data_IF_858383221614
#
_entry.id   IF_858383221614
#
_cell.length_a   1.000
_cell.length_b   1.000
_cell.length_c   1.000
_cell.angle_alpha   90.00
_cell.angle_beta   90.00
_cell.angle_gamma   90.00
#
_symmetry.space_group_name_H-M   'P 1'
#
loop_
_entity.id
_entity.type
_entity.pdbx_description
1 polymer ?
#
# COMPACT_ATOMS: atom_id res chain seq x y z
N UNK A 1 97.81 -34.72 12.27
CA UNK A 1 96.91 -34.87 10.78
C UNK A 1 95.78 -34.65 11.35
N UNK A 2 94.81 -33.55 11.73
CA UNK A 2 93.21 -33.39 11.81
C UNK A 2 92.62 -32.11 10.94
N UNK A 3 92.04 -33.32 10.07
CA UNK A 3 91.28 -32.18 9.36
C UNK A 3 90.39 -31.34 9.78
N UNK A 4 90.06 -30.40 8.86
CA UNK A 4 88.70 -29.15 9.55
C UNK A 4 88.02 -29.11 8.47
N UNK A 5 86.85 -29.70 9.13
CA UNK A 5 86.15 -29.13 8.07
C UNK A 5 85.05 -28.27 8.26
N UNK A 6 85.13 -26.87 7.32
CA UNK A 6 84.66 -25.98 7.10
C UNK A 6 83.18 -26.17 6.87
N UNK A 7 81.79 -26.10 8.18
CA UNK A 7 80.74 -25.54 6.99
C UNK A 7 80.21 -25.06 7.09
N UNK A 8 79.53 -24.67 5.83
CA UNK A 8 79.12 -23.30 5.48
C UNK A 8 77.57 -23.39 5.53
N UNK A 9 76.72 -22.78 6.29
CA UNK A 9 75.53 -22.47 7.21
C UNK A 9 75.05 -21.39 5.57
N UNK A 10 73.91 -21.81 5.32
CA UNK A 10 73.42 -20.89 3.47
C UNK A 10 72.25 -20.15 4.65
N UNK A 11 72.22 -19.23 5.25
CA UNK A 11 71.36 -18.23 5.66
C UNK A 11 70.18 -18.13 4.33
N UNK A 12 69.04 -18.92 4.47
CA UNK A 12 67.99 -18.25 3.34
C UNK A 12 66.68 -17.53 4.62
N UNK A 13 66.84 -16.65 4.15
CA UNK A 13 66.25 -15.23 4.25
C UNK A 13 64.59 -15.38 3.99
N UNK A 14 63.86 -15.64 4.94
CA UNK A 14 62.11 -15.74 4.72
C UNK A 14 61.91 -14.28 4.60
N UNK A 15 61.49 -13.84 3.19
CA UNK A 15 60.81 -12.59 3.27
C UNK A 15 59.88 -12.76 3.48
N UNK A 16 59.12 -12.33 4.82
CA UNK A 16 57.44 -12.60 5.12
C UNK A 16 57.06 -11.31 4.27
N UNK A 17 57.04 -11.25 2.93
CA UNK A 17 55.63 -10.22 2.37
C UNK A 17 54.56 -10.28 2.93
N UNK A 18 54.12 -9.16 4.05
CA UNK A 18 52.91 -9.17 4.69
C UNK A 18 51.89 -8.53 3.71
N UNK A 19 51.35 -9.64 2.63
CA UNK A 19 50.30 -9.37 1.91
C UNK A 19 48.44 -8.94 2.42
N UNK A 20 48.63 -7.26 2.79
CA UNK A 20 47.34 -6.86 3.19
C UNK A 20 46.48 -6.69 2.45
N UNK A 21 46.30 -8.05 1.86
CA UNK A 21 44.68 -8.00 1.20
C UNK A 21 43.80 -7.36 1.72
N UNK A 22 43.55 -6.17 2.22
CA UNK A 22 42.46 -5.44 2.10
C UNK A 22 41.72 -4.83 0.91
N UNK A 23 41.04 -6.04 -0.10
CA UNK A 23 40.40 -5.86 -0.92
C UNK A 23 39.37 -6.94 -0.30
N UNK A 24 38.62 -6.50 0.28
CA UNK A 24 36.71 -6.69 0.40
C UNK A 24 36.22 -5.60 -0.17
N UNK A 25 36.84 -5.57 -1.79
CA UNK A 25 35.49 -5.46 -2.79
C UNK A 25 34.59 -6.46 -2.55
N UNK A 26 33.35 -6.10 -2.04
CA UNK A 26 32.32 -6.16 -2.11
C UNK A 26 31.79 -6.47 -3.12
N UNK A 27 31.58 -7.07 -4.61
CA UNK A 27 31.14 -6.92 -5.73
C UNK A 27 29.41 -6.96 -5.41
N UNK A 28 29.28 -6.03 -4.69
CA UNK A 28 27.65 -5.66 -4.82
C UNK A 28 27.39 -4.85 -5.91
N UNK A 29 26.67 -5.45 -6.38
CA UNK A 29 26.07 -4.87 -7.90
C UNK A 29 25.28 -3.81 -7.49
N UNK A 30 25.52 -3.09 -9.02
CA UNK A 30 24.40 -1.21 -8.82
C UNK A 30 23.32 -1.33 -8.13
N UNK A 31 23.18 -0.44 -7.25
CA UNK A 31 22.00 -0.19 -6.76
C UNK A 31 22.03 0.35 -5.30
N UNK A 32 21.12 0.41 -4.58
CA UNK A 32 20.84 1.20 -3.52
C UNK A 32 20.65 -0.34 -2.49
N UNK A 33 20.71 -0.02 -1.10
CA UNK A 33 21.07 -0.84 -0.33
C UNK A 33 20.72 -0.28 0.90
N UNK A 34 19.93 -0.82 2.25
CA UNK A 34 19.44 -0.52 3.34
C UNK A 34 19.95 -2.21 4.55
N UNK A 35 21.50 -1.94 4.72
CA UNK A 35 21.72 -2.80 5.82
C UNK A 35 20.67 -2.65 7.46
N UNK A 36 19.41 -3.02 7.62
CA UNK A 36 19.00 -3.44 9.14
C UNK A 36 19.90 -4.11 10.15
N UNK A 37 20.77 -3.24 10.98
CA UNK A 37 21.49 -3.87 11.79
C UNK A 37 20.26 -4.40 13.39
N UNK A 38 20.68 -6.02 13.35
CA UNK A 38 19.11 -6.03 14.97
C UNK A 38 20.48 -6.77 15.86
N UNK A 39 19.29 -6.72 16.74
CA UNK A 39 20.13 -7.81 18.07
C UNK A 39 20.35 -9.06 17.63
N UNK A 40 19.84 -9.66 16.43
CA UNK A 40 19.90 -11.02 15.92
C UNK A 40 20.79 -10.95 14.86
N UNK A 41 21.19 -10.38 13.89
CA UNK A 41 22.35 -10.07 13.23
C UNK A 41 21.87 -9.17 11.72
N UNK A 42 22.51 -8.68 10.76
CA UNK A 42 22.46 -7.95 9.70
C UNK A 42 21.78 -8.37 8.51
N UNK A 43 20.66 -7.45 8.09
CA UNK A 43 19.50 -8.04 6.99
C UNK A 43 19.87 -7.22 5.95
N UNK A 44 20.74 -7.51 5.06
CA UNK A 44 20.80 -7.18 4.00
C UNK A 44 19.85 -7.04 2.54
N UNK A 45 19.46 -5.20 2.54
CA UNK A 45 17.79 -5.28 1.72
C UNK A 45 18.33 -4.50 0.38
N UNK A 46 17.74 -5.01 -0.71
CA UNK A 46 18.21 -3.91 -2.14
C UNK A 46 17.19 -3.28 -2.05
N UNK A 47 17.01 -1.68 -2.22
CA UNK A 47 16.08 -0.94 -2.76
C UNK A 47 15.29 -0.82 -3.61
N UNK A 48 14.07 -0.52 -4.21
CA UNK A 48 13.77 -0.33 -5.55
C UNK A 48 13.48 0.73 -6.11
N UNK A 49 14.04 1.52 -6.06
CA UNK A 49 14.48 3.18 -5.83
C UNK A 49 14.02 3.50 -7.15
N UNK A 50 14.00 2.55 -8.53
CA UNK A 50 13.74 2.82 -9.65
C UNK A 50 12.38 2.89 -10.22
N UNK A 51 12.11 1.49 -9.36
CA UNK A 51 10.42 1.24 -9.51
C UNK A 51 9.33 1.94 -8.30
N UNK A 52 9.58 2.44 -7.09
CA UNK A 52 9.12 2.55 -6.15
C UNK A 52 10.09 3.80 -5.74
N UNK A 53 10.27 4.77 -6.33
CA UNK A 53 11.01 5.91 -5.86
C UNK A 53 10.37 6.94 -4.76
N UNK A 54 9.16 7.09 -4.63
CA UNK A 54 8.25 7.67 -3.33
C UNK A 54 8.37 7.16 -2.06
N UNK A 55 8.43 5.55 -2.16
CA UNK A 55 8.45 4.82 -1.01
C UNK A 55 9.58 4.17 -0.58
N UNK A 56 10.75 4.30 -1.00
CA UNK A 56 12.39 4.78 -1.37
C UNK A 56 12.64 5.37 -0.55
N UNK A 57 12.11 6.96 -1.37
CA UNK A 57 12.85 7.78 -0.65
C UNK A 57 12.30 8.31 0.92
N UNK A 58 11.10 8.15 1.31
CA UNK A 58 10.24 8.16 2.13
C UNK A 58 11.31 7.30 2.77
N UNK A 59 11.74 5.66 3.11
CA UNK A 59 12.20 5.20 3.77
C UNK A 59 13.66 5.45 4.23
N UNK A 60 14.24 5.70 3.28
CA UNK A 60 15.68 6.19 2.82
C UNK A 60 16.05 7.80 3.67
N UNK A 61 15.27 8.55 3.38
CA UNK A 61 15.36 10.04 4.21
C UNK A 61 14.61 9.89 5.73
N UNK A 62 14.35 9.18 6.21
CA UNK A 62 14.11 8.58 7.26
C UNK A 62 14.93 8.05 8.30
N UNK A 63 15.38 7.06 7.37
CA UNK A 63 16.87 6.43 8.14
C UNK A 63 17.61 7.37 8.21
N UNK A 64 18.11 8.39 6.98
CA UNK A 64 19.36 9.18 7.12
C UNK A 64 18.80 10.23 8.23
N UNK A 65 18.00 10.18 8.70
CA UNK A 65 17.49 11.68 9.62
C UNK A 65 17.24 12.22 8.41
N UNK A 66 16.99 12.85 7.10
CA UNK A 66 16.98 13.89 6.37
C UNK A 66 15.33 14.07 5.84
N UNK A 67 14.96 13.42 6.51
CA UNK A 67 13.07 13.31 6.48
C UNK A 67 12.80 14.53 7.97
N UNK A 68 12.27 15.61 7.35
CA UNK A 68 11.33 16.60 8.71
C UNK A 68 10.13 15.12 9.07
N UNK A 69 10.29 14.95 10.55
CA UNK A 69 9.28 14.10 11.03
C UNK A 69 8.79 15.18 12.33
N UNK A 70 7.78 14.09 12.86
CA UNK A 70 7.37 14.84 14.50
C UNK A 70 8.02 13.83 15.78
N UNK A 71 8.71 13.17 15.53
CA UNK A 71 9.02 12.09 16.55
C UNK A 71 10.93 12.17 16.51
N UNK A 72 11.63 12.62 16.07
CA UNK A 72 12.73 12.88 15.56
C UNK A 72 13.43 13.95 14.76
N UNK A 73 14.68 14.84 15.25
CA UNK A 73 15.18 15.85 15.21
C UNK A 73 15.82 16.01 13.62
N UNK A 74 15.37 16.30 12.81
CA UNK A 74 16.64 16.81 11.52
C UNK A 74 18.14 16.17 12.19
N UNK A 75 18.60 15.37 11.10
CA UNK A 75 20.48 15.04 11.46
C UNK A 75 20.15 13.70 12.41
N UNK A 76 18.66 13.17 13.12
CA UNK A 76 18.73 11.86 13.95
C UNK A 76 18.52 10.72 13.35
N UNK A 77 19.21 9.64 13.05
CA UNK A 77 18.24 8.54 12.32
C UNK A 77 17.08 7.84 12.82
N UNK A 78 15.74 7.84 12.02
CA UNK A 78 14.61 7.69 12.37
C UNK A 78 14.45 6.27 12.70
N UNK A 79 15.04 4.91 12.45
CA UNK A 79 14.86 3.93 12.89
C UNK A 79 15.51 3.36 13.72
N UNK A 80 16.07 4.13 13.83
CA UNK A 80 17.74 3.22 15.23
C UNK A 80 17.02 3.75 16.70
N UNK A 81 17.08 2.58 17.12
CA UNK A 81 16.30 1.40 18.57
C UNK A 81 14.88 1.42 18.83
N UNK A 82 14.58 1.59 17.14
CA UNK A 82 12.92 0.97 16.77
C UNK A 82 13.09 -0.10 17.25
N UNK A 83 11.71 -0.62 17.76
CA UNK A 83 11.59 -2.30 17.96
C UNK A 83 10.63 -2.68 16.47
N UNK A 84 10.92 -4.62 16.43
CA UNK A 84 9.73 -5.28 15.27
C UNK A 84 8.85 -5.47 16.52
N UNK A 85 7.77 -4.30 16.73
CA UNK A 85 6.73 -4.43 17.39
C UNK A 85 5.42 -5.63 16.83
N UNK A 86 5.93 -6.18 16.00
CA UNK A 86 5.04 -7.44 15.69
C UNK A 86 5.87 -8.16 14.66
N UNK A 87 5.03 -9.45 15.23
CA UNK A 87 6.18 -10.18 14.70
C UNK A 87 4.84 -11.53 14.93
N UNK A 88 4.67 -12.05 13.13
CA UNK A 88 3.61 -13.78 13.34
C UNK A 88 4.40 -14.73 12.73
N UNK A 89 4.29 -15.94 13.18
CA UNK A 89 5.30 -16.83 12.80
C UNK A 89 4.60 -16.99 11.44
N UNK A 90 4.97 -17.73 10.13
CA UNK A 90 5.00 -17.95 8.74
C UNK A 90 4.25 -16.57 7.93
N UNK A 91 4.53 -15.43 8.42
CA UNK A 91 3.70 -14.28 7.95
C UNK A 91 4.44 -13.06 7.90
N UNK A 92 5.13 -12.92 8.85
CA UNK A 92 6.35 -11.50 8.26
C UNK A 92 6.69 -10.80 10.22
N UNK A 93 7.53 -10.07 9.73
CA UNK A 93 7.91 -9.21 10.88
C UNK A 93 7.42 -7.99 10.38
N UNK A 94 7.26 -6.65 11.65
CA UNK A 94 6.79 -5.96 11.44
C UNK A 94 7.54 -4.70 12.27
N UNK A 95 8.80 -3.14 11.55
CA UNK A 95 8.74 -2.39 12.51
C UNK A 95 8.61 -1.04 11.70
N UNK A 96 9.40 -0.18 12.25
CA UNK A 96 9.31 1.22 12.43
C UNK A 96 8.30 2.01 12.89
N UNK A 97 7.69 1.34 13.63
CA UNK A 97 6.66 2.39 14.96
C UNK A 97 7.47 2.98 15.71
N UNK A 98 7.01 4.48 15.76
CA UNK A 98 7.97 5.37 16.83
C UNK A 98 7.97 4.72 18.38
N UNK A 99 6.21 4.49 18.38
CA UNK A 99 5.94 4.55 19.65
C UNK A 99 5.69 2.76 19.99
N UNK A 100 6.56 2.18 19.25
CA UNK A 100 6.67 0.54 19.58
C UNK A 100 5.22 0.24 19.90
N UNK A 101 3.93 0.63 19.52
CA UNK A 101 3.13 -0.07 19.61
C UNK A 101 2.05 -0.45 18.28
N UNK A 102 2.44 0.00 17.57
CA UNK A 102 2.06 -0.13 16.03
C UNK A 102 1.05 0.94 15.48
N UNK A 103 0.54 1.80 16.33
CA UNK A 103 -0.06 3.08 16.59
C UNK A 103 0.65 4.43 16.04
N UNK A 104 1.78 4.45 15.92
CA UNK A 104 2.86 5.66 15.85
C UNK A 104 3.07 5.65 14.37
N UNK A 105 2.95 6.70 13.91
CA UNK A 105 3.36 7.27 12.44
C UNK A 105 4.76 8.84 12.64
N UNK A 106 5.13 9.04 11.42
CA UNK A 106 6.42 10.01 11.00
C UNK A 106 5.46 11.56 11.80
N UNK A 107 4.28 11.48 11.24
CA UNK A 107 3.66 12.67 11.59
C UNK A 107 3.20 13.01 10.41
N UNK A 108 3.16 12.38 9.73
CA UNK A 108 2.44 12.19 8.06
C UNK A 108 2.24 10.73 7.41
N UNK A 109 0.99 11.08 6.35
CA UNK A 109 1.37 10.18 5.10
C UNK A 109 1.53 10.41 4.11
N UNK A 110 1.35 9.08 3.09
CA UNK A 110 1.71 9.36 1.54
C UNK A 110 1.27 8.22 0.93
N UNK A 111 1.13 8.71 -0.76
CA UNK A 111 0.29 7.60 -1.35
C UNK A 111 0.58 6.13 -1.91
N UNK A 112 0.15 5.28 -1.93
CA UNK A 112 0.47 4.08 -1.75
C UNK A 112 1.10 4.19 -3.48
N UNK A 113 2.10 3.17 -3.73
CA UNK A 113 3.33 3.61 -5.01
C UNK A 113 3.15 1.58 -5.42
N UNK A 114 2.26 1.24 -6.25
CA UNK A 114 2.53 0.06 -6.86
C UNK A 114 3.28 -0.15 -8.35
N UNK A 115 3.97 -1.07 -8.29
CA UNK A 115 4.42 -1.56 -9.37
C UNK A 115 4.53 -2.73 -10.13
N UNK A 116 4.04 -3.29 -11.29
CA UNK A 116 3.56 -4.66 -11.80
C UNK A 116 4.40 -5.69 -11.19
N UNK A 117 5.98 -5.54 -11.54
CA UNK A 117 6.76 -6.63 -11.35
C UNK A 117 7.20 -6.50 -10.07
N UNK A 118 6.70 -5.99 -8.95
CA UNK A 118 7.13 -5.88 -7.60
C UNK A 118 5.70 -6.76 -6.68
N UNK A 119 5.64 -7.89 -6.56
CA UNK A 119 5.16 -9.05 -5.88
C UNK A 119 5.39 -9.45 -4.72
N UNK A 120 4.32 -9.66 -3.58
CA UNK A 120 4.81 -10.64 -2.57
C UNK A 120 4.82 -12.09 -2.76
N UNK A 121 5.50 -12.58 -3.48
CA UNK A 121 5.61 -13.57 -4.33
C UNK A 121 6.49 -14.53 -3.18
N UNK A 122 7.49 -14.12 -2.69
CA UNK A 122 8.75 -14.76 -1.69
C UNK A 122 8.40 -14.04 0.07
N UNK A 123 9.47 -15.28 0.78
CA UNK A 123 10.11 -14.57 1.67
C UNK A 123 11.09 -13.46 1.14
N UNK A 124 11.14 -12.82 2.47
CA UNK A 124 12.18 -11.92 2.40
C UNK A 124 11.71 -10.14 1.77
N UNK A 125 10.66 -10.05 1.11
CA UNK A 125 9.85 -8.88 0.42
C UNK A 125 9.80 -7.96 1.58
N UNK A 126 9.99 -6.61 1.12
CA UNK A 126 9.91 -5.26 1.96
C UNK A 126 8.70 -4.68 1.51
N UNK A 127 8.03 -4.29 2.52
CA UNK A 127 6.81 -3.61 2.37
C UNK A 127 6.12 -2.94 3.23
N UNK A 128 5.42 -1.78 2.65
CA UNK A 128 5.23 -0.64 3.74
C UNK A 128 4.08 -1.65 4.16
N UNK A 129 3.59 -1.22 5.76
CA UNK A 129 2.60 -1.47 6.81
C UNK A 129 1.41 0.02 6.20
N UNK A 130 0.33 -0.13 6.54
CA UNK A 130 -0.59 0.60 6.36
C UNK A 130 -1.67 0.54 6.95
N UNK A 131 -2.77 1.12 7.17
CA UNK A 131 -4.02 1.21 7.84
C UNK A 131 -5.43 1.56 6.29
N UNK A 132 -4.89 1.36 5.40
CA UNK A 132 -5.88 1.13 4.20
C UNK A 132 -4.99 1.83 3.08
N UNK A 133 -5.82 2.65 1.89
CA UNK A 133 -5.13 3.13 1.08
C UNK A 133 -4.64 4.34 1.19
N UNK A 134 -3.51 4.93 0.91
CA UNK A 134 -2.91 6.33 0.82
C UNK A 134 -2.04 6.59 2.05
N UNK A 135 -2.26 5.67 3.11
CA UNK A 135 -1.79 5.71 4.69
C UNK A 135 -0.51 5.26 5.34
N UNK A 136 0.85 5.34 3.77
CA UNK A 136 1.52 4.94 4.34
C UNK A 136 2.09 6.07 5.63
N UNK A 137 3.41 5.62 5.89
CA UNK A 137 4.16 6.21 6.83
C UNK A 137 5.55 6.01 7.24
N UNK A 138 6.27 5.49 8.20
CA UNK A 138 7.11 5.20 8.68
C UNK A 138 7.30 2.83 8.79
N UNK A 139 6.04 2.51 9.25
CA UNK A 139 5.84 1.18 9.26
C UNK A 139 6.45 0.53 8.20
N UNK A 140 7.01 -0.47 8.40
CA UNK A 140 7.70 -1.76 7.11
C UNK A 140 7.19 -2.98 7.92
N UNK A 141 6.93 -3.99 6.75
CA UNK A 141 6.67 -5.27 7.21
C UNK A 141 8.07 -6.36 6.44
N UNK A 142 8.66 -7.37 6.75
CA UNK A 142 9.38 -8.15 5.90
C UNK A 142 8.69 -9.36 5.67
N UNK A 143 8.35 -10.37 4.79
CA UNK A 143 7.75 -11.44 4.80
C UNK A 143 8.41 -12.73 5.16
N UNK A 144 8.14 -13.20 5.36
CA UNK A 144 8.49 -15.03 5.89
C UNK A 144 8.71 -15.56 4.94
N UNK A 145 7.30 -15.45 4.34
CA UNK A 145 7.15 -16.22 3.20
C UNK A 145 5.79 -15.38 1.98
N UNK A 146 5.69 -16.36 0.68
CA UNK A 146 4.54 -15.40 -0.14
C UNK A 146 3.58 -14.99 0.40
N UNK A 147 2.97 -13.69 0.02
CA UNK A 147 1.58 -13.60 0.94
C UNK A 147 1.40 -12.76 -0.35
N UNK A 148 0.56 -12.93 -1.44
CA UNK A 148 -0.16 -12.58 -2.61
C UNK A 148 -1.07 -11.81 -2.63
N UNK A 149 -2.33 -11.99 -1.81
CA UNK A 149 -3.22 -11.51 -1.27
C UNK A 149 -2.81 -10.17 -0.63
N UNK A 150 -1.85 -9.85 -0.74
CA UNK A 150 -1.62 -8.18 -0.10
C UNK A 150 -1.23 -7.26 -1.21
N UNK A 151 -0.89 -7.62 -2.68
CA UNK A 151 -0.66 -7.61 -3.74
C UNK A 151 -2.17 -6.20 -4.03
N UNK A 152 -1.39 -5.15 -4.52
CA UNK A 152 -2.41 -3.86 -4.76
C UNK A 152 -2.48 -3.23 -3.30
N UNK A 153 -1.83 -3.90 -2.31
CA UNK A 153 -2.73 -3.07 -0.97
C UNK A 153 -1.59 -2.34 -0.12
N UNK A 154 -0.17 -2.96 -0.35
CA UNK A 154 0.91 -2.62 0.49
C UNK A 154 1.71 -2.56 -1.14
N UNK A 155 2.44 -1.26 -0.57
CA UNK A 155 4.01 -0.83 -1.86
C UNK A 155 4.94 -1.54 -1.46
N UNK A 156 5.28 -2.41 -2.37
CA UNK A 156 6.66 -3.50 -2.12
C UNK A 156 7.84 -2.20 -2.40
N UNK A 157 8.70 -2.29 -1.90
CA UNK A 157 9.74 -1.38 -2.20
C UNK A 157 11.23 -1.73 -1.77
N UNK A 158 11.16 -3.13 -1.74
CA UNK A 158 12.61 -4.28 -1.57
C UNK A 158 12.49 -5.70 -1.49
N UNK A 159 14.06 -6.38 -1.32
CA UNK A 159 13.70 -7.30 -0.67
C UNK A 159 15.16 -8.09 -0.18
N UNK A 160 14.89 -8.75 0.67
CA UNK A 160 16.46 -9.09 1.59
C UNK A 160 17.48 -10.07 0.22
N UNK A 161 18.60 -9.53 0.33
CA UNK A 161 19.46 -10.39 -0.59
C UNK A 161 20.63 -11.44 0.33
N UNK A 162 20.64 -10.59 1.43
CA UNK A 162 21.27 -11.57 2.55
C UNK A 162 20.60 -11.39 4.05
N UNK A 163 20.90 -12.35 4.94
CA UNK A 163 20.31 -12.48 6.19
C UNK A 163 18.96 -12.56 6.32
N UNK A 164 18.52 -13.37 5.73
CA UNK A 164 16.86 -13.83 5.67
C UNK A 164 16.79 -15.23 6.56
N UNK A 165 17.43 -15.64 7.32
CA UNK A 165 17.78 -16.66 8.53
C UNK A 165 17.64 -15.61 9.98
N UNK A 166 18.63 -14.30 9.73
CA UNK A 166 17.85 -13.35 11.00
C UNK A 166 16.98 -12.67 10.50
N UNK A 167 16.14 -12.34 9.49
CA UNK A 167 14.40 -12.29 9.16
C UNK A 167 13.69 -13.64 10.15
N UNK A 168 13.93 -14.28 9.76
CA UNK A 168 13.54 -16.02 10.73
C UNK A 168 13.28 -15.84 12.13
N UNK A 169 14.98 -15.48 12.42
CA UNK A 169 15.31 -15.33 13.88
C UNK A 169 14.59 -14.22 14.84
N UNK A 170 14.16 -13.30 14.22
CA UNK A 170 13.40 -12.15 14.82
C UNK A 170 12.31 -12.90 15.68
N UNK A 171 12.14 -12.03 17.16
CA UNK A 171 11.45 -11.99 17.93
C UNK A 171 10.64 -10.82 17.85
N UNK A 172 9.20 -10.83 18.76
CA UNK A 172 8.48 -9.43 19.09
C UNK A 172 9.52 -8.59 20.27
N UNK A 173 9.56 -7.12 20.05
CA UNK A 173 10.27 -6.27 20.53
C UNK A 173 12.14 -6.51 20.32
N UNK A 174 12.68 -7.59 19.43
CA UNK A 174 13.99 -7.28 19.05
C UNK A 174 14.50 -5.53 18.39
N UNK A 175 15.09 -5.59 18.92
CA UNK A 175 15.35 -4.23 18.58
C UNK A 175 16.46 -4.12 17.26
N UNK A 176 15.82 -2.95 16.26
CA UNK A 176 16.95 -2.60 15.12
C UNK A 176 17.47 -1.23 15.62
N UNK A 177 18.83 -2.17 15.69
CA UNK A 177 20.57 -1.26 16.08
C UNK A 177 20.95 0.06 15.11
N UNK A 178 20.54 0.24 14.15
CA UNK A 178 20.34 0.96 13.22
C UNK A 178 19.94 0.45 11.70
N UNK A 179 19.79 1.78 10.90
CA UNK A 179 19.77 0.84 9.45
C UNK A 179 20.62 2.07 8.71
N UNK A 180 21.38 1.80 7.98
CA UNK A 180 22.50 2.25 7.02
C UNK A 180 22.07 2.25 5.86
N UNK A 181 22.57 3.19 4.51
CA UNK A 181 22.19 3.20 3.47
C UNK A 181 23.21 2.94 2.26
N UNK A 182 23.56 2.15 1.40
CA UNK A 182 24.45 2.14 0.89
C UNK A 182 23.79 2.44 -0.51
N UNK A 183 24.89 3.15 -1.50
CA UNK A 183 24.52 3.55 -2.82
C UNK A 183 25.66 3.17 -3.97
N UNK A 184 25.52 2.00 -4.30
CA UNK A 184 26.62 1.80 -5.54
C UNK A 184 26.34 2.19 -7.02
N UNK A 185 26.89 2.92 -7.93
CA UNK A 185 26.33 3.31 -9.34
C UNK A 185 25.97 4.65 -9.30
N UNK A 186 25.93 5.30 -10.50
CA UNK A 186 25.90 6.92 -10.56
C UNK A 186 24.44 7.14 -9.81
N UNK A 187 23.12 5.90 -10.59
CA UNK A 187 21.95 6.58 -10.28
C UNK A 187 21.63 6.66 -8.55
N UNK A 188 22.20 5.48 -8.11
CA UNK A 188 21.86 5.30 -6.63
C UNK A 188 22.68 6.23 -6.04
N UNK A 189 24.13 6.89 -6.23
CA UNK A 189 24.54 8.41 -5.41
C UNK A 189 24.03 9.71 -5.94
N UNK A 190 23.23 9.25 -6.73
CA UNK A 190 22.53 11.19 -7.54
C UNK A 190 20.78 10.91 -6.90
N UNK A 191 20.56 10.32 -6.33
CA UNK A 191 19.38 9.87 -5.38
C UNK A 191 19.47 10.42 -4.42
N UNK A 192 19.17 12.06 -4.03
CA UNK A 192 18.63 12.97 -3.17
C UNK A 192 17.32 12.50 -2.44
N UNK A 193 16.98 11.51 -1.18
CA UNK A 193 15.96 11.16 -0.96
C UNK A 193 15.00 11.85 -0.62
N UNK A 194 15.39 12.97 0.28
CA UNK A 194 14.37 14.24 0.99
C UNK A 194 13.87 14.63 -0.71
N UNK A 195 14.69 15.34 -1.44
CA UNK A 195 13.88 15.82 -2.79
C UNK A 195 13.03 15.47 -4.16
N UNK A 196 13.57 13.91 -3.60
CA UNK A 196 12.92 12.93 -4.61
C UNK A 196 11.26 12.54 -3.95
N UNK A 197 11.45 12.89 -2.57
CA UNK A 197 10.04 12.41 -1.66
C UNK A 197 9.13 13.10 -2.25
N UNK A 198 9.49 14.32 -1.30
CA UNK A 198 8.76 15.95 -2.08
C UNK A 198 8.09 16.15 -3.46
N UNK A 199 9.15 15.63 -4.38
CA UNK A 199 8.70 15.71 -5.85
C UNK A 199 8.35 14.83 -6.36
N UNK A 200 7.41 13.37 -5.91
CA UNK A 200 7.35 12.46 -6.51
C UNK A 200 5.91 12.41 -5.29
N UNK A 201 5.52 12.85 -4.46
CA UNK A 201 4.55 12.80 -3.40
C UNK A 201 3.59 14.35 -4.18
N UNK A 202 4.13 15.17 -4.45
CA UNK A 202 3.57 16.35 -5.30
C UNK A 202 2.98 15.94 -6.66
N UNK A 203 3.79 15.02 -7.38
CA UNK A 203 3.35 14.95 -8.93
C UNK A 203 1.82 13.82 -8.22
N UNK A 204 2.47 12.68 -7.08
CA UNK A 204 1.25 11.54 -7.37
C UNK A 204 -0.11 12.95 -7.33
N UNK A 205 -0.37 14.26 -6.05
CA UNK A 205 -1.71 14.56 -5.58
C UNK A 205 -1.87 15.49 -7.07
N UNK A 206 -1.06 16.21 -7.69
CA UNK A 206 -1.44 16.43 -8.82
C UNK A 206 -2.08 15.60 -9.97
N UNK A 207 -1.68 14.45 -10.15
CA UNK A 207 -2.49 13.33 -10.91
C UNK A 207 -3.43 12.65 -10.33
N UNK A 208 -3.38 12.68 -8.46
CA UNK A 208 -4.57 12.25 -8.08
C UNK A 208 -6.15 13.37 -7.96
N UNK A 209 -5.72 14.71 -8.04
CA UNK A 209 -6.83 15.87 -8.46
C UNK A 209 -7.15 15.94 -9.84
N UNK A 210 -6.30 15.78 -10.89
CA UNK A 210 -6.70 15.62 -12.10
C UNK A 210 -7.70 14.44 -12.68
N UNK A 211 -7.32 13.72 -11.87
CA UNK A 211 -8.24 12.29 -11.90
C UNK A 211 -9.69 12.74 -11.41
N UNK A 212 -9.63 13.47 -9.88
CA UNK A 212 -10.52 13.77 -9.43
C UNK A 212 -11.21 14.55 -10.13
N UNK A 213 -11.09 15.52 -10.88
CA UNK A 213 -11.92 16.42 -11.37
C UNK A 213 -11.77 16.11 -12.84
N UNK A 214 -11.65 15.23 -13.53
CA UNK A 214 -12.16 14.42 -14.75
C UNK A 214 -13.44 12.94 -13.93
N UNK A 215 -13.63 12.95 -13.28
CA UNK A 215 -14.17 12.05 -12.61
C UNK A 215 -15.35 12.54 -12.22
N UNK A 216 -15.29 14.09 -12.07
CA UNK A 216 -15.85 14.99 -11.51
C UNK A 216 -17.27 15.66 -12.55
N UNK A 217 -16.21 15.60 -13.77
CA UNK A 217 -17.21 16.15 -14.87
C UNK A 217 -17.75 14.97 -15.64
N UNK A 218 -17.06 13.59 -15.56
CA UNK A 218 -17.55 12.42 -16.09
C UNK A 218 -18.96 12.38 -15.52
N UNK A 219 -19.04 12.51 -13.89
CA UNK A 219 -20.10 12.33 -13.28
C UNK A 219 -21.46 13.34 -13.90
N UNK A 220 -21.06 14.80 -13.69
CA UNK A 220 -22.01 15.98 -14.16
C UNK A 220 -22.43 15.50 -15.14
N UNK A 221 -21.96 15.41 -16.49
CA UNK A 221 -22.41 14.33 -17.86
C UNK A 221 -23.57 13.10 -18.00
N UNK A 222 -23.04 12.57 -16.97
CA UNK A 222 -23.83 10.89 -16.34
C UNK A 222 -25.27 11.81 -15.81
N UNK A 223 -25.25 12.43 -14.85
CA UNK A 223 -26.66 13.44 -14.21
C UNK A 223 -27.09 14.48 -15.08
N UNK A 224 -26.64 14.54 -16.56
CA UNK A 224 -27.57 15.66 -17.18
C UNK A 224 -29.30 15.21 -17.10
N UNK A 225 -30.27 15.54 -17.31
CA UNK A 225 -31.34 15.36 -16.55
C UNK A 225 -31.84 14.30 -15.99
N UNK A 226 -31.18 14.17 -15.16
CA UNK A 226 -31.10 13.39 -13.67
C UNK A 226 -31.65 15.11 -12.64
N UNK A 227 -32.62 13.85 -11.78
CA UNK A 227 -32.94 15.21 -10.50
C UNK A 227 -31.86 14.66 -9.51
N UNK A 228 -30.92 15.88 -9.21
CA UNK A 228 -29.79 15.72 -8.13
C UNK A 228 -30.01 16.03 -6.49
N UNK A 229 -30.13 15.33 -5.29
CA UNK A 229 -30.37 15.40 -4.08
C UNK A 229 -29.24 15.96 -3.37
N UNK A 230 -29.24 16.66 -2.41
CA UNK A 230 -28.31 17.29 -1.28
C UNK A 230 -27.07 16.43 -1.17
N UNK A 231 -27.56 14.76 -0.91
CA UNK A 231 -26.58 14.24 -0.93
C UNK A 231 -25.45 14.00 -1.99
N UNK A 232 -25.80 14.70 -3.40
CA UNK A 232 -25.24 14.58 -4.67
C UNK A 232 -25.60 13.24 -5.53
N UNK A 233 -26.91 12.41 -4.74
CA UNK A 233 -27.44 10.95 -5.73
C UNK A 233 -28.27 11.61 -6.90
N UNK A 234 -27.67 11.15 -8.02
CA UNK A 234 -28.47 11.17 -9.24
C UNK A 234 -29.53 10.77 -9.24
N UNK A 235 -30.83 10.86 -9.46
CA UNK A 235 -31.82 9.50 -10.07
C UNK A 235 -32.79 10.37 -11.51
N UNK A 236 -32.90 9.01 -12.16
CA UNK A 236 -34.07 9.55 -13.05
C UNK A 236 -35.17 8.60 -13.07
N UNK A 237 -36.46 9.02 -12.93
CA UNK A 237 -37.48 8.51 -12.76
C UNK A 237 -37.93 7.49 -14.16
N UNK A 238 -37.91 6.48 -14.45
CA UNK A 238 -38.19 5.81 -15.59
C UNK A 238 -40.08 5.66 -15.51
N UNK A 239 -40.33 5.00 -14.66
CA UNK A 239 -41.74 4.76 -14.25
C UNK A 239 -42.42 4.87 -12.95
N UNK A 240 -42.98 5.90 -12.76
CA UNK A 240 -43.84 6.13 -11.74
C UNK A 240 -44.53 4.83 -11.47
N UNK A 241 -43.91 4.52 -9.59
CA UNK A 241 -44.91 3.77 -9.12
C UNK A 241 -46.53 4.20 -8.75
N UNK A 242 -47.29 3.27 -8.63
CA UNK A 242 -48.96 3.49 -8.58
C UNK A 242 -49.27 2.82 -6.85
N UNK A 243 -48.44 1.92 -6.27
CA UNK A 243 -48.33 1.39 -5.13
C UNK A 243 -47.71 2.11 -3.94
N UNK A 244 -47.32 1.37 -2.70
CA UNK A 244 -47.54 1.79 -1.49
C UNK A 244 -45.94 2.68 -0.97
N UNK A 245 -45.61 3.79 -0.98
CA UNK A 245 -44.48 4.40 -0.98
C UNK A 245 -43.58 3.98 -0.15
N UNK A 246 -42.06 3.52 -0.25
CA UNK A 246 -41.13 3.19 0.40
C UNK A 246 -40.67 3.94 1.46
N UNK A 247 -40.36 3.35 2.80
CA UNK A 247 -40.48 4.67 3.61
C UNK A 247 -39.32 3.34 4.71
N UNK A 248 -38.62 4.32 5.58
CA UNK A 248 -37.63 3.92 6.25
C UNK A 248 -37.76 2.92 7.11
N UNK A 249 -37.22 1.61 7.76
CA UNK A 249 -38.16 0.93 8.57
C UNK A 249 -38.97 -0.35 8.07
N UNK A 250 -39.25 -0.20 7.12
CA UNK A 250 -39.80 -1.15 6.09
C UNK A 250 -38.89 -2.10 5.03
N UNK A 251 -39.73 -3.27 5.07
CA UNK A 251 -38.88 -4.15 4.29
C UNK A 251 -39.05 -4.20 3.05
N UNK A 252 -38.18 -3.61 1.78
CA UNK A 252 -38.59 -3.28 0.31
C UNK A 252 -38.12 -4.81 -0.22
N UNK A 253 -38.49 -4.91 -0.86
CA UNK A 253 -38.34 -5.98 -2.48
C UNK A 253 -37.68 -4.97 -3.56
N UNK A 254 -36.78 -5.48 -4.10
CA UNK A 254 -36.28 -4.68 -5.47
C UNK A 254 -35.60 -5.44 -6.37
N UNK A 255 -35.64 -5.48 -7.67
CA UNK A 255 -34.69 -6.00 -8.47
C UNK A 255 -34.42 -5.13 -9.25
N UNK A 256 -32.85 -4.66 -9.51
CA UNK A 256 -32.54 -4.23 -10.06
C UNK A 256 -30.69 -4.73 -10.97
N UNK A 257 -29.67 -4.15 -11.89
CA UNK A 257 -29.01 -4.07 -12.54
C UNK A 257 -27.83 -3.14 -12.34
N UNK A 258 -26.71 -3.46 -11.78
CA UNK A 258 -25.76 -2.78 -11.18
C UNK A 258 -24.71 -2.67 -12.41
N UNK A 259 -24.32 -1.28 -12.90
CA UNK A 259 -23.24 -1.20 -13.78
C UNK A 259 -21.97 0.12 -13.82
N UNK A 260 -21.38 -0.39 -13.89
CA UNK A 260 -19.98 0.73 -14.28
C UNK A 260 -19.89 1.66 -15.07
N UNK A 261 -19.63 2.91 -15.25
CA UNK A 261 -19.79 4.01 -16.33
C UNK A 261 -19.38 3.44 -17.33
N UNK A 262 -18.56 2.55 -17.23
CA UNK A 262 -18.56 2.34 -18.70
C UNK A 262 -19.08 1.06 -19.52
N UNK A 263 -20.46 1.14 -18.71
CA UNK A 263 -21.59 -0.26 -19.03
C UNK A 263 -21.03 -1.43 -18.74
N UNK A 264 -20.31 -1.92 -18.11
CA UNK A 264 -19.79 -3.20 -17.14
C UNK A 264 -20.66 -3.67 -16.28
N UNK A 265 -21.71 -4.56 -16.42
CA UNK A 265 -22.46 -5.14 -15.61
C UNK A 265 -21.54 -5.69 -14.58
N UNK A 266 -21.87 -5.58 -13.05
CA UNK A 266 -20.97 -6.37 -11.88
C UNK A 266 -21.87 -6.86 -11.00
N UNK A 267 -23.21 -6.82 -11.25
CA UNK A 267 -24.32 -7.59 -10.18
C UNK A 267 -25.56 -7.31 -10.64
N UNK A 268 -26.62 -8.46 -10.98
CA UNK A 268 -28.38 -8.53 -10.92
C UNK A 268 -28.91 -9.45 -10.20
N UNK A 269 -29.88 -8.98 -9.83
CA UNK A 269 -31.13 -9.67 -9.04
C UNK A 269 -31.49 -10.90 -10.35
N UNK A 270 -31.71 -9.92 -11.34
CA UNK A 270 -32.55 -11.00 -13.07
C UNK A 270 -31.77 -11.71 -12.75
N UNK A 271 -30.07 -12.16 -12.70
CA UNK A 271 -29.50 -13.20 -12.53
C UNK A 271 -29.24 -14.30 -12.09
N UNK A 272 -30.45 -14.25 -10.93
CA UNK A 272 -30.34 -14.74 -10.34
C UNK A 272 -32.49 -15.11 -10.38
N UNK A 273 -32.74 -14.74 -10.94
CA UNK A 273 -33.90 -14.61 -10.36
C UNK A 273 -34.96 -14.57 -9.81
N UNK A 274 -34.78 -13.62 -8.71
CA UNK A 274 -34.51 -13.62 -7.10
C UNK A 274 -34.52 -11.86 -7.24
N UNK A 275 -35.56 -11.09 -6.71
CA UNK A 275 -35.27 -9.85 -6.22
C UNK A 275 -35.05 -9.57 -4.44
N UNK A 276 -34.02 -9.00 -4.80
CA UNK A 276 -33.44 -8.03 -3.28
C UNK A 276 -33.95 -8.19 -2.31
N UNK A 277 -34.04 -8.63 -0.78
CA UNK A 277 -34.96 -7.74 0.04
C UNK A 277 -34.18 -7.46 1.31
N UNK A 278 -34.26 -6.11 1.78
CA UNK A 278 -33.72 -5.41 2.81
C UNK A 278 -34.26 -4.52 3.74
N UNK A 279 -34.19 -4.41 4.99
CA UNK A 279 -34.48 -3.43 5.75
C UNK A 279 -34.62 -1.98 5.31
N UNK A 280 -35.43 -0.71 4.91
CA UNK A 280 -34.77 0.56 4.25
C UNK A 280 -34.03 1.23 5.61
N UNK A 281 -33.11 2.20 4.97
CA UNK A 281 -32.69 3.16 6.18
C UNK A 281 -31.93 2.30 7.37
N UNK A 282 -30.93 1.08 7.18
CA UNK A 282 -30.45 0.60 8.33
C UNK A 282 -29.13 0.09 7.99
N UNK A 283 -28.79 0.83 6.90
CA UNK A 283 -27.31 0.48 6.23
C UNK A 283 -26.76 -0.58 5.66
N UNK A 284 -27.38 -1.43 5.85
CA UNK A 284 -27.45 -2.86 4.75
C UNK A 284 -27.36 -2.82 3.54
N UNK A 285 -27.67 -1.98 2.77
CA UNK A 285 -27.54 -1.61 1.10
C UNK A 285 -26.07 -0.03 1.15
N UNK A 286 -25.66 -0.06 0.16
CA UNK A 286 -24.92 1.09 0.18
C UNK A 286 -25.85 2.38 0.43
N UNK A 287 -25.63 3.57 1.14
CA UNK A 287 -25.99 5.14 0.98
C UNK A 287 -26.70 5.66 0.19
N UNK A 288 -26.52 5.30 -1.27
CA UNK A 288 -27.06 5.79 -2.73
C UNK A 288 -28.85 4.73 -2.81
N UNK A 289 -28.42 3.74 -2.38
CA UNK A 289 -30.11 2.96 -2.24
C UNK A 289 -30.64 3.11 -1.24
N UNK A 290 -30.17 3.60 0.42
CA UNK A 290 -30.98 3.71 1.69
C UNK A 290 -32.05 4.96 1.03
N UNK A 291 -31.33 6.15 0.21
CA UNK A 291 -31.71 7.20 -0.20
C UNK A 291 -32.77 7.19 -1.54
N UNK A 292 -32.20 6.36 -2.24
CA UNK A 292 -32.91 6.19 -3.89
C UNK A 292 -34.37 5.49 -3.78
N UNK A 293 -34.08 4.23 -2.96
CA UNK A 293 -35.18 3.80 -2.85
C UNK A 293 -36.49 4.19 -2.27
N UNK A 294 -35.80 5.04 -1.11
CA UNK A 294 -37.04 6.00 -0.34
C UNK A 294 -37.92 6.59 -1.46
N UNK A 295 -37.52 7.30 -2.65
CA UNK A 295 -38.20 7.95 -3.64
C UNK A 295 -39.14 7.72 -4.26
N UNK A 296 -38.80 5.80 -4.14
CA UNK A 296 -40.15 4.95 -5.05
C UNK A 296 -41.19 4.48 -4.19
N UNK A 297 -42.80 4.25 -5.33
CA UNK A 297 -43.38 3.62 -5.03
C UNK A 297 -43.18 1.85 -5.36
N UNK A 298 -44.49 0.90 -5.02
CA UNK A 298 -44.44 -0.33 -5.68
C UNK A 298 -44.58 -0.02 -7.43
N UNK A 299 -43.85 -1.14 -8.30
CA UNK A 299 -44.15 -0.63 -9.62
C UNK A 299 -43.40 0.51 -9.85
N UNK A 300 -42.79 1.14 -9.28
CA UNK A 300 -41.72 2.49 -9.83
C UNK A 300 -40.52 1.84 -10.47
N UNK A 301 -39.65 2.51 -11.07
CA UNK A 301 -38.44 2.19 -11.62
C UNK A 301 -37.85 3.34 -11.74
N UNK A 302 -36.50 3.29 -11.22
CA UNK A 302 -35.54 4.65 -12.18
C UNK A 302 -33.79 3.75 -12.34
N UNK A 303 -33.62 4.99 -13.27
CA UNK A 303 -32.06 4.62 -12.76
C UNK A 303 -31.06 5.67 -11.49
N UNK A 304 -30.53 4.92 -10.74
CA UNK A 304 -29.41 5.64 -9.74
C UNK A 304 -28.47 6.15 -10.64
N UNK A 305 -27.52 7.24 -10.73
CA UNK A 305 -26.06 7.72 -10.56
C UNK A 305 -25.74 7.76 -9.39
N UNK A 306 -24.97 7.17 -8.27
CA UNK A 306 -24.71 6.96 -7.08
C UNK A 306 -22.96 6.92 -7.44
N UNK A 307 -22.31 8.43 -6.90
CA UNK A 307 -21.33 8.42 -7.11
C UNK A 307 -20.20 8.02 -5.32
N UNK A 308 -18.92 7.82 -5.73
CA UNK A 308 -18.31 6.56 -5.07
C UNK A 308 -18.88 6.81 -3.19
N UNK A 309 -18.84 8.28 -3.16
CA UNK A 309 -19.13 8.54 -1.75
C UNK A 309 -20.28 7.67 -0.75
N UNK A 310 -21.10 7.66 -1.73
CA UNK A 310 -22.57 7.02 -1.11
C UNK A 310 -22.58 5.64 -1.77
N UNK A 311 -21.53 5.23 -2.31
CA UNK A 311 -21.63 3.84 -2.66
C UNK A 311 -20.05 2.64 -1.70
N UNK A 312 -19.05 2.46 -2.09
CA UNK A 312 -17.97 1.66 -1.89
C UNK A 312 -16.45 2.71 -1.76
N UNK A 313 -16.45 3.99 -2.23
CA UNK A 313 -15.34 5.14 -1.74
C UNK A 313 -14.24 4.67 -2.12
N UNK A 314 -13.19 5.25 -1.47
CA UNK A 314 -11.96 4.69 -2.17
C UNK A 314 -11.33 3.39 -2.02
N UNK A 315 -12.01 2.43 -1.38
CA UNK A 315 -11.60 0.88 -1.21
C UNK A 315 -12.09 -0.16 -2.59
N UNK A 316 -13.37 0.78 -3.36
CA UNK A 316 -13.80 -0.56 -3.93
C UNK A 316 -14.88 -1.43 -3.04
N UNK A 317 -14.85 -2.48 -4.12
CA UNK A 317 -15.58 -3.63 -3.62
C UNK A 317 -15.14 -4.92 -4.68
N UNK A 318 -15.15 -6.22 -3.98
CA UNK A 318 -14.90 -7.35 -4.32
C UNK A 318 -14.20 -7.54 -6.14
N UNK A 319 -12.89 -6.79 -5.98
CA UNK A 319 -11.96 -7.11 -6.99
C UNK A 319 -13.09 -6.55 -8.16
N UNK A 320 -13.95 -5.96 -8.32
CA UNK A 320 -15.15 -5.87 -9.13
C UNK A 320 -15.64 -4.21 -9.50
N UNK A 321 -15.66 -4.15 -8.83
CA UNK A 321 -15.68 -2.25 -8.60
C UNK A 321 -14.21 -1.60 -8.25
N UNK A 322 -14.14 -0.70 -9.01
CA UNK A 322 -12.99 -0.22 -8.48
C UNK A 322 -12.89 1.11 -7.32
N UNK A 323 -11.72 1.50 -6.80
CA UNK A 323 -11.43 2.52 -6.24
C UNK A 323 -12.20 3.98 -6.88
N UNK A 324 -13.30 4.57 -6.03
CA UNK A 324 -13.89 6.00 -6.45
C UNK A 324 -14.64 5.74 -7.55
N UNK A 325 -15.25 4.88 -7.68
CA UNK A 325 -15.97 4.48 -8.85
C UNK A 325 -17.63 4.73 -8.57
N UNK A 326 -18.25 5.68 -9.50
CA UNK A 326 -19.38 6.00 -9.99
C UNK A 326 -19.94 5.02 -10.01
N UNK A 327 -21.89 4.34 -9.73
CA UNK A 327 -22.20 3.54 -10.19
C UNK A 327 -23.62 3.71 -10.44
N UNK A 328 -24.09 3.11 -11.62
CA UNK A 328 -25.25 3.37 -12.48
C UNK A 328 -26.28 1.89 -11.85
N UNK A 329 -27.05 1.49 -11.00
CA UNK A 329 -27.91 1.04 -11.15
C UNK A 329 -29.82 1.16 -11.49
N UNK A 330 -30.06 0.23 -12.86
CA UNK A 330 -31.31 0.33 -12.81
C UNK A 330 -32.56 -0.10 -11.52
N UNK A 331 -33.28 -0.07 -11.11
CA UNK A 331 -33.55 -0.71 -10.42
C UNK A 331 -35.68 -0.74 -10.65
N UNK A 332 -35.77 -1.27 -9.94
CA UNK A 332 -37.33 -1.66 -9.88
C UNK A 332 -38.24 -1.88 -8.07
N UNK A 333 -39.26 -1.48 -7.52
CA UNK A 333 -39.38 -1.61 -6.59
C UNK A 333 -40.23 -2.36 -6.47
N UNK A 334 -40.86 -3.77 -6.49
CA UNK A 334 -41.54 -4.74 -6.14
C UNK A 334 -42.24 -5.02 -5.33
N UNK A 335 -42.10 -4.69 -3.86
CA UNK A 335 -42.75 -4.77 -2.85
C UNK A 335 -42.10 -4.19 -1.39
N UNK A 336 -43.17 -4.00 -0.26
CA UNK A 336 -43.13 -2.84 0.68
C UNK A 336 -44.12 -3.52 1.80
N UNK A 337 -43.34 -4.28 2.62
CA UNK A 337 -43.68 -4.62 3.44
C UNK A 337 -43.73 -4.10 5.19
#
# INVERSE_FOLDING_TARGET
MKEIFLSLALLVGINCTSTNNNNNNNNMEEGMYANIKTTKGDILIKLEFEKTPLTVANFVALAEGNMKNQKKKIGEPYYDGLKFHRVIADFMIQGGCPDGLGTGDPGYKFSDEFHPDLKHDKGGILSMANSGPNTNGSQFFITHKETPWLDGKHSVFGSVVEGMEVVNAIAQDDIMESVTITRNGSKAKSFDAAKVFGDEQTKMIKAADKKRKEMALANKKLMEGATITESGLGYKMIKEGTGVQATNGKTVSVHYTGKLTDGTKFDSSHDRNQPIEFVLGQGRVIRGWDEGISYLKVGGKATFIIPSDLAYGERGAGGVIPPNATLIFDVELMDVK
#
